data_IF_424400513124
#
_entry.id   IF_424400513124
#
_cell.length_a   1.000
_cell.length_b   1.000
_cell.length_c   1.000
_cell.angle_alpha   90.00
_cell.angle_beta   90.00
_cell.angle_gamma   90.00
#
_symmetry.space_group_name_H-M   'P 1'
#
loop_
_entity.id
_entity.type
_entity.pdbx_description
1 polymer ?
#
# COMPACT_ATOMS: atom_id res chain seq x y z
N UNK A 1 -9.47 -11.73 -4.79
CA UNK A 1 -9.54 -11.32 -3.53
C UNK A 1 -10.73 -10.43 -3.50
N UNK A 2 -12.31 -10.19 -3.64
CA UNK A 2 -12.92 -9.75 -3.32
C UNK A 2 -13.49 -8.74 -2.37
N UNK A 3 -14.07 -7.59 -1.98
CA UNK A 3 -14.09 -6.66 -0.78
C UNK A 3 -15.93 -6.80 -1.25
N UNK A 4 -17.27 -6.35 -0.11
CA UNK A 4 -18.15 -6.68 -0.17
C UNK A 4 -19.08 -5.36 -1.35
N UNK A 5 -20.28 -5.32 -2.01
CA UNK A 5 -21.41 -5.58 -1.14
C UNK A 5 -22.73 -6.49 -2.14
N UNK A 6 -22.13 -6.98 -3.26
CA UNK A 6 -23.22 -7.90 -4.10
C UNK A 6 -21.94 -8.90 -4.38
N UNK A 7 -22.02 -9.73 -3.98
CA UNK A 7 -20.72 -11.09 -4.23
C UNK A 7 -21.87 -11.55 -5.64
N UNK A 8 -21.01 -11.35 -7.02
CA UNK A 8 -21.74 -12.22 -7.82
C UNK A 8 -20.86 -13.07 -8.06
N UNK A 9 -20.58 -14.20 -7.88
CA UNK A 9 -19.43 -14.87 -7.79
C UNK A 9 -19.26 -15.87 -8.80
N UNK A 10 -20.21 -15.89 -10.04
CA UNK A 10 -20.33 -16.68 -11.48
C UNK A 10 -19.66 -15.75 -12.47
N UNK A 11 -19.16 -15.12 -12.43
CA UNK A 11 -17.96 -14.36 -13.53
C UNK A 11 -16.06 -14.16 -13.14
N UNK A 12 -16.19 -14.40 -12.15
CA UNK A 12 -14.81 -14.48 -11.74
C UNK A 12 -13.74 -15.48 -11.16
N UNK A 13 -13.04 -15.80 -11.59
CA UNK A 13 -11.88 -17.00 -10.85
C UNK A 13 -11.60 -16.72 -9.59
N UNK A 14 -12.35 -16.15 -8.08
CA UNK A 14 -11.76 -16.36 -7.25
C UNK A 14 -12.28 -17.61 -6.38
N UNK A 15 -10.63 -17.57 -5.56
CA UNK A 15 -10.53 -18.90 -4.85
C UNK A 15 -10.56 -18.95 -3.31
N UNK A 16 -11.13 -18.01 -3.01
CA UNK A 16 -11.71 -17.12 -1.16
C UNK A 16 -12.01 -16.27 -1.51
N UNK A 17 -13.13 -15.53 -0.91
CA UNK A 17 -13.17 -14.09 0.01
C UNK A 17 -13.23 -13.59 1.34
N UNK A 18 -12.99 -12.39 1.90
CA UNK A 18 -12.97 -12.08 2.78
C UNK A 18 -14.40 -11.45 3.04
N UNK A 19 -15.02 -11.33 3.87
CA UNK A 19 -16.46 -11.07 3.90
C UNK A 19 -16.60 -10.45 5.95
N UNK A 20 -17.31 -9.18 5.65
CA UNK A 20 -17.35 -8.42 6.64
C UNK A 20 -18.44 -8.44 7.52
N UNK A 21 -18.91 -8.12 8.63
CA UNK A 21 -20.29 -8.38 9.52
C UNK A 21 -21.46 -7.48 8.82
N UNK A 22 -22.41 -8.60 8.35
CA UNK A 22 -23.61 -8.28 7.93
C UNK A 22 -23.92 -8.76 6.27
N UNK A 23 -22.93 -9.76 6.35
CA UNK A 23 -23.00 -10.03 4.44
C UNK A 23 -23.24 -11.49 4.87
N UNK A 24 -23.77 -11.76 3.86
CA UNK A 24 -24.65 -13.45 3.53
C UNK A 24 -24.16 -13.96 2.52
N UNK A 25 -23.29 -15.50 2.67
CA UNK A 25 -23.15 -16.47 2.38
C UNK A 25 -24.09 -16.73 0.86
N UNK A 26 -25.20 -16.08 1.01
CA UNK A 26 -26.25 -16.41 -0.04
C UNK A 26 -25.33 -16.04 -1.29
N UNK A 27 -25.71 -16.82 -2.07
CA UNK A 27 -24.98 -17.14 -3.53
C UNK A 27 -23.56 -17.72 -3.66
N UNK A 28 -22.78 -17.92 -2.86
CA UNK A 28 -21.91 -19.10 -2.43
C UNK A 28 -21.64 -20.20 -2.60
N UNK A 29 -21.02 -21.34 -3.32
CA UNK A 29 -21.09 -22.67 -3.32
C UNK A 29 -20.84 -22.80 -1.67
N UNK A 30 -21.21 -23.91 -0.96
CA UNK A 30 -20.94 -24.55 0.58
C UNK A 30 -19.73 -24.71 0.62
N UNK A 31 -18.67 -24.94 -0.64
CA UNK A 31 -17.15 -25.46 -0.36
C UNK A 31 -16.38 -24.53 -0.88
N UNK A 32 -16.90 -23.29 -1.25
CA UNK A 32 -16.20 -22.18 -1.17
C UNK A 32 -15.41 -20.98 -0.16
N UNK A 33 -13.94 -21.01 -0.06
CA UNK A 33 -13.52 -20.96 1.21
C UNK A 33 -13.73 -19.13 1.53
N UNK A 34 -14.58 -18.72 2.87
CA UNK A 34 -15.16 -17.69 3.14
C UNK A 34 -14.51 -17.10 4.59
N UNK A 35 -13.32 -16.19 4.54
CA UNK A 35 -13.20 -15.69 6.09
C UNK A 35 -13.88 -14.38 6.44
N UNK A 36 -14.38 -14.89 7.21
CA UNK A 36 -15.34 -13.74 8.24
C UNK A 36 -14.07 -13.12 9.01
N UNK A 37 -14.26 -11.81 8.54
CA UNK A 37 -13.62 -10.36 9.21
C UNK A 37 -14.68 -9.38 9.66
N UNK A 38 -13.99 -8.76 10.62
CA UNK A 38 -15.05 -7.62 11.25
C UNK A 38 -14.78 -6.84 10.20
N UNK A 39 -13.69 -6.21 9.50
CA UNK A 39 -13.60 -5.42 9.19
C UNK A 39 -12.50 -5.75 7.67
N UNK A 40 -12.98 -6.16 6.70
CA UNK A 40 -12.39 -6.50 5.38
C UNK A 40 -11.27 -5.76 4.83
N UNK A 41 -11.27 -3.85 4.81
CA UNK A 41 -9.94 -3.22 4.77
C UNK A 41 -8.96 -3.57 5.73
N UNK A 42 -9.35 -3.23 6.97
CA UNK A 42 -8.47 -3.78 8.07
C UNK A 42 -8.08 -5.36 7.94
N UNK A 43 -8.52 -6.59 7.82
CA UNK A 43 -8.28 -7.95 7.55
C UNK A 43 -7.09 -7.04 5.96
N UNK A 44 -7.47 -7.24 4.47
CA UNK A 44 -6.84 -6.36 3.82
C UNK A 44 -5.23 -5.83 4.51
N UNK A 45 -5.15 -4.89 5.24
CA UNK A 45 -3.92 -4.00 5.69
C UNK A 45 -3.01 -4.62 6.47
N UNK A 46 -3.44 -5.33 7.13
CA UNK A 46 -3.23 -6.54 8.18
C UNK A 46 -2.27 -7.75 7.29
N UNK A 47 -3.39 -8.54 6.50
CA UNK A 47 -2.63 -9.28 5.56
C UNK A 47 -1.36 -8.82 4.68
N UNK A 48 -0.98 -7.66 4.27
CA UNK A 48 -0.28 -7.22 3.60
C UNK A 48 0.62 -6.44 4.66
N UNK A 49 1.04 -6.60 5.59
CA UNK A 49 1.93 -6.71 7.14
C UNK A 49 2.52 -7.81 7.31
N UNK A 50 1.75 -8.62 7.55
CA UNK A 50 1.72 -10.32 7.60
C UNK A 50 2.70 -10.52 6.17
N UNK A 51 2.63 -10.23 5.18
CA UNK A 51 2.87 -10.21 3.43
C UNK A 51 4.61 -10.02 3.99
N UNK A 52 4.51 -8.31 4.21
CA UNK A 52 6.31 -7.84 4.19
C UNK A 52 6.88 -8.42 4.97
N UNK A 53 6.13 -8.80 6.07
CA UNK A 53 7.37 -10.11 7.31
C UNK A 53 7.56 -11.35 6.50
N UNK A 54 6.89 -11.48 5.61
CA UNK A 54 7.03 -13.33 5.24
C UNK A 54 8.52 -12.94 4.11
N UNK A 55 8.08 -12.03 3.19
CA UNK A 55 8.86 -11.66 1.77
C UNK A 55 10.32 -11.38 2.28
N UNK A 56 10.00 -10.53 3.59
CA UNK A 56 11.28 -9.60 3.09
C UNK A 56 12.02 -8.49 2.68
N UNK A 57 11.49 -7.81 1.65
CA UNK A 57 12.22 -6.92 0.28
C UNK A 57 12.49 -6.13 1.08
N UNK A 58 13.81 -5.30 0.17
CA UNK A 58 14.40 -3.60 0.88
C UNK A 58 12.99 -2.70 0.20
N UNK A 59 12.34 -2.28 1.44
CA UNK A 59 11.38 -1.30 0.78
C UNK A 59 11.17 -0.12 0.77
N UNK A 60 11.38 0.79 -0.54
CA UNK A 60 11.65 2.10 -0.74
C UNK A 60 10.56 2.72 -0.99
N UNK A 61 9.83 3.69 -0.15
CA UNK A 61 9.06 4.18 0.03
C UNK A 61 9.36 5.64 -0.69
N UNK A 62 8.13 6.34 -1.60
CA UNK A 62 8.26 7.82 -2.12
C UNK A 62 6.82 8.34 -2.26
N UNK A 63 7.63 9.58 -1.93
CA UNK A 63 6.32 10.59 -1.56
C UNK A 63 6.64 12.18 -2.42
N UNK A 64 6.04 12.80 -2.45
CA UNK A 64 6.11 13.93 -2.92
C UNK A 64 4.46 14.79 -3.38
N UNK A 65 4.57 16.00 -3.63
CA UNK A 65 3.91 16.89 -4.02
C UNK A 65 3.69 16.12 -5.44
N UNK A 66 4.70 16.62 -6.62
CA UNK A 66 4.77 16.08 -8.05
C UNK A 66 6.10 14.93 -7.58
N UNK A 67 5.74 14.72 -9.12
CA UNK A 67 7.07 14.03 -9.51
C UNK A 67 7.14 12.15 -8.92
N UNK A 68 6.46 12.28 -8.00
CA UNK A 68 5.98 10.46 -6.89
C UNK A 68 5.99 9.55 -8.56
N UNK A 69 5.29 9.42 -9.55
CA UNK A 69 5.38 8.26 -10.49
C UNK A 69 6.61 8.14 -11.21
N UNK A 70 7.02 9.37 -11.51
CA UNK A 70 8.02 9.56 -12.22
C UNK A 70 9.58 9.42 -11.85
N UNK A 71 9.50 9.81 -10.22
CA UNK A 71 10.41 8.78 -9.33
C UNK A 71 10.31 7.50 -9.43
N UNK A 72 9.28 6.64 -8.79
CA UNK A 72 9.12 5.52 -8.51
C UNK A 72 10.03 4.48 -10.12
N UNK A 73 9.09 5.29 -11.40
CA UNK A 73 9.29 4.47 -12.21
C UNK A 73 10.59 4.70 -12.30
N UNK A 74 11.59 5.32 -12.30
CA UNK A 74 12.93 5.67 -12.36
C UNK A 74 14.12 4.84 -11.99
N UNK A 75 13.48 4.28 -10.31
CA UNK A 75 13.84 3.89 -9.10
C UNK A 75 13.84 2.20 -10.16
N UNK A 76 12.68 1.89 -10.29
CA UNK A 76 12.12 0.71 -10.82
C UNK A 76 13.03 0.51 -11.95
N UNK A 77 13.20 1.43 -13.07
CA UNK A 77 14.42 0.73 -13.99
C UNK A 77 15.60 0.96 -13.78
N UNK A 78 15.78 1.11 -12.79
CA UNK A 78 17.85 1.28 -12.58
C UNK A 78 17.86 0.27 -11.79
N UNK A 79 16.55 -0.07 -10.53
CA UNK A 79 16.86 -1.48 -9.74
C UNK A 79 16.72 -2.50 -10.38
N UNK A 80 16.11 -2.87 -11.19
CA UNK A 80 15.44 -4.11 -12.36
C UNK A 80 16.61 -4.61 -12.76
N UNK A 81 17.79 -4.04 -12.88
CA UNK A 81 19.28 -4.18 -13.60
C UNK A 81 19.97 -5.46 -12.60
N UNK A 82 19.84 -4.98 -11.75
CA UNK A 82 20.84 -5.87 -10.55
C UNK A 82 19.56 -6.90 -9.20
N UNK A 83 18.52 -6.24 -8.98
CA UNK A 83 17.61 -7.08 -8.28
C UNK A 83 16.20 -7.23 -8.75
N UNK A 84 15.38 -8.01 -8.35
CA UNK A 84 14.53 -8.52 -8.57
C UNK A 84 12.96 -7.48 -7.81
N UNK A 85 12.87 -6.45 -8.74
CA UNK A 85 12.27 -5.82 -8.00
C UNK A 85 10.71 -5.33 -8.47
N UNK A 86 9.35 -4.97 -7.68
CA UNK A 86 8.60 -4.84 -7.77
C UNK A 86 8.08 -3.14 -7.34
N UNK A 87 6.97 -2.66 -8.16
CA UNK A 87 6.68 -1.65 -7.64
C UNK A 87 4.96 -1.52 -8.07
N UNK A 88 4.91 0.41 -7.03
CA UNK A 88 3.11 0.61 -7.21
C UNK A 88 3.10 0.25 -8.76
N UNK A 89 1.47 -0.13 -8.92
CA UNK A 89 0.99 0.20 -10.35
C UNK A 89 -0.06 0.96 -10.46
N UNK A 90 0.31 1.48 -11.49
CA UNK A 90 -0.79 2.52 -11.76
C UNK A 90 -1.23 3.67 -10.55
N UNK A 91 -2.26 3.62 -9.87
CA UNK A 91 -2.33 5.33 -9.21
C UNK A 91 -2.61 4.33 -7.87
N UNK A 92 -2.06 3.30 -7.38
CA UNK A 92 -2.54 2.86 -5.86
C UNK A 92 -1.45 3.09 -4.85
N UNK A 93 -1.72 3.97 -4.70
CA UNK A 93 -1.03 5.30 -3.93
C UNK A 93 -1.45 5.49 -2.12
N UNK A 94 -3.02 4.85 -1.81
CA UNK A 94 -3.62 4.82 -0.75
C UNK A 94 -3.58 3.72 -0.12
N UNK A 95 -4.43 3.62 1.22
CA UNK A 95 -4.77 2.84 2.10
C UNK A 95 -5.05 1.50 2.02
N UNK A 96 -5.47 1.63 0.30
CA UNK A 96 -6.04 0.38 0.24
C UNK A 96 -5.09 -0.37 -1.00
N UNK A 97 -4.73 0.69 -2.31
CA UNK A 97 -3.77 0.81 -2.88
C UNK A 97 -2.42 0.11 -2.79
N UNK A 98 -1.55 0.63 -1.32
CA UNK A 98 -0.38 0.21 -0.98
C UNK A 98 -0.25 -1.15 -0.65
N UNK A 99 -1.72 -1.89 0.42
CA UNK A 99 -1.84 -3.08 0.51
C UNK A 99 -1.93 -3.71 -0.25
N UNK A 100 -2.97 -3.98 -1.81
CA UNK A 100 -2.88 -4.41 -2.82
C UNK A 100 -1.47 -4.78 -3.37
N UNK A 101 -0.66 -3.54 -3.62
CA UNK A 101 1.01 -3.68 -4.26
C UNK A 101 1.64 -4.64 -3.32
N UNK A 102 1.35 -4.44 -2.31
CA UNK A 102 2.14 -5.40 -1.57
C UNK A 102 1.68 -6.78 -1.35
N UNK A 103 0.63 -6.93 -1.63
CA UNK A 103 -0.08 -8.77 -1.60
C UNK A 103 0.33 -9.41 -3.29
N UNK A 104 0.38 -8.11 -4.12
CA UNK A 104 0.46 -8.64 -5.78
C UNK A 104 2.15 -8.92 -5.38
N UNK A 105 2.98 -8.46 -4.86
CA UNK A 105 4.53 -8.68 -5.14
C UNK A 105 5.05 -10.23 -5.23
N UNK A 106 5.56 -10.60 -6.51
CA UNK A 106 6.09 -11.91 -5.97
C UNK A 106 6.52 -12.27 -4.62
N UNK A 107 6.99 -13.62 -4.27
CA UNK A 107 7.53 -14.08 -3.24
C UNK A 107 9.46 -14.26 -3.08
N UNK A 108 9.59 -13.84 -4.23
CA UNK A 108 10.89 -13.79 -5.00
C UNK A 108 11.59 -12.03 -4.71
N UNK A 109 10.56 -11.31 -4.63
CA UNK A 109 10.85 -9.63 -4.49
C UNK A 109 12.25 -9.38 -3.58
N UNK A 110 13.00 -8.97 -4.30
CA UNK A 110 14.26 -8.81 -3.63
C UNK A 110 14.04 -7.09 -2.73
N UNK A 111 13.54 -6.29 -3.90
CA UNK A 111 13.28 -4.89 -3.46
C UNK A 111 12.02 -4.39 -3.74
N UNK A 112 11.20 -3.61 -3.10
CA UNK A 112 9.89 -3.00 -3.21
C UNK A 112 10.14 -1.50 -3.52
N UNK A 113 9.29 -0.69 -4.38
CA UNK A 113 9.16 0.72 -4.76
C UNK A 113 7.90 0.59 -4.51
N UNK A 114 7.55 1.46 -3.46
CA UNK A 114 6.18 1.95 -2.92
C UNK A 114 5.88 3.25 -2.98
N UNK A 115 5.11 3.70 -3.89
CA UNK A 115 4.43 5.35 -4.33
C UNK A 115 3.56 5.44 -2.81
N UNK A 116 3.58 6.43 -2.22
CA UNK A 116 2.68 6.65 -0.99
C UNK A 116 2.07 8.54 -1.47
N UNK A 117 0.69 8.56 -1.61
CA UNK A 117 -0.60 9.71 -1.55
C UNK A 117 -0.53 9.97 0.16
N UNK A 118 -0.71 11.32 0.02
CA UNK A 118 -2.05 11.64 1.23
C UNK A 118 -2.21 12.56 0.72
N UNK A 119 -3.95 13.05 0.97
CA UNK A 119 -4.63 14.52 1.74
C UNK A 119 -4.87 15.07 2.67
N UNK A 120 -4.71 14.34 4.01
CA UNK A 120 -4.54 14.82 5.32
C UNK A 120 -3.42 14.39 6.16
N UNK A 121 -3.28 14.93 7.38
CA UNK A 121 -2.54 14.26 8.17
C UNK A 121 -2.31 12.66 8.98
N UNK A 122 -1.56 12.18 9.13
CA UNK A 122 -1.64 10.89 9.47
C UNK A 122 -1.80 9.72 8.64
N UNK A 123 -1.95 10.30 7.48
CA UNK A 123 -2.65 9.02 5.91
C UNK A 123 -0.79 8.54 5.66
N UNK A 124 0.48 9.24 5.87
CA UNK A 124 1.54 9.26 5.56
C UNK A 124 2.32 8.07 6.58
N UNK A 125 1.58 8.38 7.85
CA UNK A 125 1.84 7.93 9.10
C UNK A 125 1.48 6.51 8.86
N UNK A 126 0.28 6.39 8.42
CA UNK A 126 -0.28 4.94 8.63
C UNK A 126 0.38 4.21 7.27
N UNK A 127 0.46 4.75 5.90
CA UNK A 127 0.72 4.13 5.02
C UNK A 127 2.70 3.92 5.84
N UNK A 128 3.03 4.65 5.93
CA UNK A 128 4.53 4.05 6.60
C UNK A 128 4.76 3.40 7.71
N UNK A 129 3.98 3.28 8.10
CA UNK A 129 3.34 2.03 9.38
C UNK A 129 3.27 0.29 9.28
N UNK A 130 2.31 0.46 7.41
CA UNK A 130 2.48 -0.70 7.40
C UNK A 130 3.21 -1.05 6.40
N UNK A 131 4.17 -0.22 5.57
CA UNK A 131 5.33 -0.55 4.33
C UNK A 131 6.65 -0.61 5.32
N UNK A 132 6.39 0.10 6.50
CA UNK A 132 7.90 -0.25 7.35
C UNK A 132 9.26 -0.21 5.94
N UNK A 133 9.51 1.21 5.88
CA UNK A 133 10.39 1.05 4.48
C UNK A 133 11.36 1.08 5.22
N UNK A 134 12.41 0.28 4.41
CA UNK A 134 14.25 1.08 4.68
C UNK A 134 14.37 2.00 4.02
N UNK A 135 13.82 2.47 3.15
CA UNK A 135 14.55 4.04 2.55
C UNK A 135 13.26 5.06 2.49
N UNK A 136 13.10 6.42 2.45
CA UNK A 136 12.13 7.03 2.25
C UNK A 136 12.18 8.47 1.51
N UNK A 137 11.91 8.15 0.22
CA UNK A 137 12.08 9.19 -0.51
C UNK A 137 11.20 10.42 -0.33
N UNK A 138 11.48 12.27 0.10
CA UNK A 138 10.49 13.02 -0.04
C UNK A 138 10.71 13.96 -1.58
N UNK A 139 10.37 13.78 -2.50
CA UNK A 139 10.41 14.47 -3.97
C UNK A 139 10.64 15.62 -4.17
N UNK A 140 9.56 16.50 -3.66
CA UNK A 140 9.06 17.99 -3.36
C UNK A 140 8.07 18.42 -2.52
N UNK A 141 8.34 19.34 -1.75
CA UNK A 141 7.25 20.14 -0.92
C UNK A 141 6.58 21.59 -1.82
N UNK A 142 5.41 20.96 -2.95
CA UNK A 142 4.82 21.87 -3.70
C UNK A 142 3.16 22.26 -2.66
N UNK A 143 2.25 23.15 -3.52
CA UNK A 143 1.33 23.30 -3.21
C UNK A 143 -0.06 22.23 -2.96
N UNK A 144 0.39 21.01 -3.30
CA UNK A 144 -1.12 20.54 -3.44
C UNK A 144 -1.56 20.32 -2.02
N UNK A 145 -3.25 19.89 -2.30
CA UNK A 145 -3.44 19.22 -0.56
C UNK A 145 -3.55 20.78 0.44
N UNK A 146 -2.83 21.86 -0.65
CA UNK A 146 -2.75 23.36 0.59
C UNK A 146 -4.50 23.23 1.61
N UNK A 147 -5.42 23.33 0.80
CA UNK A 147 -6.37 23.52 1.39
C UNK A 147 -7.02 22.18 2.31
N UNK A 148 -6.36 21.42 2.60
CA UNK A 148 -6.55 20.38 3.95
C UNK A 148 -5.25 20.64 4.56
N UNK A 149 -4.43 20.90 4.54
CA UNK A 149 -3.04 21.19 5.15
C UNK A 149 -3.01 22.81 6.00
N UNK A 150 -3.54 23.56 5.37
CA UNK A 150 -3.43 24.97 5.58
C UNK A 150 -2.42 26.07 5.15
N UNK A 151 -1.05 25.13 4.98
CA UNK A 151 0.05 26.01 4.77
C UNK A 151 1.62 24.87 3.55
N UNK A 152 2.38 25.27 3.19
CA UNK A 152 3.53 24.84 2.97
C UNK A 152 4.12 23.84 3.87
N UNK A 153 4.00 24.72 5.14
CA UNK A 153 4.99 24.03 6.20
C UNK A 153 3.82 22.64 6.48
N UNK A 154 2.38 23.29 6.63
CA UNK A 154 1.81 22.08 6.77
C UNK A 154 1.73 20.74 6.24
N UNK A 155 1.95 21.11 4.86
CA UNK A 155 2.44 19.92 3.66
C UNK A 155 4.12 19.28 3.98
N UNK A 156 5.01 19.95 3.93
CA UNK A 156 5.89 19.88 4.62
C UNK A 156 5.82 18.55 5.58
N UNK A 157 5.16 18.88 7.26
CA UNK A 157 4.96 18.08 7.79
C UNK A 157 4.31 16.57 7.75
N UNK A 158 2.83 16.92 6.99
CA UNK A 158 2.14 15.63 6.92
C UNK A 158 2.97 14.68 5.33
N UNK A 159 3.90 15.69 4.92
CA UNK A 159 4.92 14.82 4.26
C UNK A 159 5.88 13.89 5.01
N UNK A 160 6.34 14.75 5.63
CA UNK A 160 7.31 13.84 6.45
C UNK A 160 6.90 13.07 7.57
N UNK A 161 6.05 12.74 7.68
CA UNK A 161 5.20 11.36 8.39
C UNK A 161 5.63 9.97 7.56
N UNK A 162 5.96 10.16 6.37
CA UNK A 162 6.55 8.87 5.52
C UNK A 162 7.92 8.31 6.52
N UNK A 163 8.64 9.11 7.58
CA UNK A 163 9.62 8.59 8.48
C UNK A 163 8.92 7.79 9.54
N UNK A 164 8.01 7.77 9.83
CA UNK A 164 7.47 7.15 11.35
C UNK A 164 7.09 5.68 10.82
N UNK A 165 7.38 5.01 10.48
CA UNK A 165 7.55 3.57 10.17
C UNK A 165 9.30 3.21 9.52
N UNK A 166 9.84 4.25 9.15
CA UNK A 166 11.01 3.95 9.28
C UNK A 166 11.97 2.60 9.84
N UNK A 167 12.26 1.79 9.38
CA UNK A 167 13.59 1.12 10.06
C UNK A 167 14.21 1.70 10.31
N UNK A 168 14.66 1.21 12.19
CA UNK A 168 16.31 1.57 12.36
C UNK A 168 17.10 1.28 11.39
N UNK A 169 18.03 1.73 11.08
CA UNK A 169 19.33 1.17 10.48
C UNK A 169 20.15 1.19 11.80
N UNK A 170 20.36 -0.06 12.15
CA UNK A 170 20.96 -0.56 12.96
C UNK A 170 22.69 -0.45 12.08
N UNK A 171 23.38 0.07 12.53
CA UNK A 171 24.86 -0.16 11.89
C UNK A 171 25.81 -0.57 12.29
#
# INVERSE_FOLDING_TARGET
MVTSSSIRPLKWSCSSALDGKGASAAGLPASFPLFLVHDTLKALQNMAKGYLNQVQPKVIAVTGSNGKTTTKDMLYSILRGAFRTFKTQGNLNNHIGVPLTILAMPEDTEVLVLEMGMNHFGELTFLSQIAKPNVALITNIGESHIEYLGSRAGIAKAKLEIVNGLKNTER
#
